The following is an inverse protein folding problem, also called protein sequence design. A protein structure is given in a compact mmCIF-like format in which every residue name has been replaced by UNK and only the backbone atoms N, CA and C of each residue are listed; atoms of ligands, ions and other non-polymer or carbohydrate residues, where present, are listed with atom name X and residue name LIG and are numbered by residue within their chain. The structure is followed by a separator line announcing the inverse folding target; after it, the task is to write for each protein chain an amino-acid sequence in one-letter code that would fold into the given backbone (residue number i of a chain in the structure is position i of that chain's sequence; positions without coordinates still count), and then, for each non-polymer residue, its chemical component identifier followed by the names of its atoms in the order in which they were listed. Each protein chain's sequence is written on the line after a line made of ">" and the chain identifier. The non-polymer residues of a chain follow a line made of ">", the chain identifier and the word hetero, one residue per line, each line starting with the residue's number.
data_IF_053507821741
#
_entry.id   IF_053507821741
#
_cell.length_a   1.000
_cell.length_b   1.000
_cell.length_c   1.000
_cell.angle_alpha   90.00
_cell.angle_beta   90.00
_cell.angle_gamma   90.00
#
_symmetry.space_group_name_H-M   'P 1'
#
loop_
_entity.id
_entity.type
_entity.pdbx_description
1 polymer ?
#
# COMPACT_ATOMS: atom_id res chain seq x y z
N UNK A 1 50.54 42.62 -6.31
CA UNK A 1 49.97 41.16 -6.73
C UNK A 1 50.30 40.10 -7.26
N UNK A 2 50.16 38.89 -6.75
CA UNK A 2 50.08 37.84 -6.61
C UNK A 2 49.30 36.81 -5.71
N UNK A 3 48.50 35.89 -6.68
CA UNK A 3 46.94 35.06 -5.51
C UNK A 3 47.90 34.50 -4.44
N UNK A 4 47.07 34.26 -3.53
CA UNK A 4 46.81 32.93 -3.05
C UNK A 4 45.94 32.21 -3.38
N UNK A 5 46.31 31.05 -3.53
CA UNK A 5 45.12 29.98 -3.71
C UNK A 5 46.23 28.56 -2.85
N UNK A 6 44.71 28.64 -1.74
CA UNK A 6 44.58 27.67 -0.70
C UNK A 6 43.93 26.71 -1.34
N UNK A 7 43.89 25.40 -1.85
CA UNK A 7 43.40 24.63 -2.33
C UNK A 7 42.18 24.13 -1.22
N UNK A 8 41.02 24.47 -1.56
CA UNK A 8 40.35 23.52 -0.19
C UNK A 8 39.30 22.26 -0.98
N UNK A 9 40.02 21.50 -0.54
CA UNK A 9 39.76 19.57 -0.91
C UNK A 9 38.58 19.98 0.02
N UNK A 10 37.05 19.47 -1.06
CA UNK A 10 35.95 19.23 -0.36
C UNK A 10 35.72 17.65 -0.39
N UNK A 11 36.03 17.02 0.41
CA UNK A 11 35.38 15.58 1.15
C UNK A 11 33.91 15.74 0.77
N UNK A 12 33.69 15.06 -0.45
CA UNK A 12 32.19 14.76 -0.35
C UNK A 12 32.51 13.58 0.50
N UNK A 13 31.85 13.57 1.69
CA UNK A 13 30.94 12.92 2.78
C UNK A 13 29.59 12.47 1.50
N UNK A 14 30.04 11.71 1.10
CA UNK A 14 28.77 10.92 0.23
C UNK A 14 27.87 10.04 1.41
N UNK A 15 26.95 10.75 1.96
CA UNK A 15 25.79 10.22 2.77
C UNK A 15 25.21 9.23 2.30
N UNK A 16 25.28 8.20 2.51
CA UNK A 16 24.14 7.30 2.46
C UNK A 16 22.87 7.65 2.56
N UNK A 17 21.94 7.57 1.71
CA UNK A 17 20.61 8.02 2.16
C UNK A 17 20.78 6.46 2.56
N UNK A 18 20.01 6.04 3.70
CA UNK A 18 19.87 5.25 4.14
C UNK A 18 18.09 5.26 3.65
N UNK A 19 18.20 4.20 2.34
CA UNK A 19 17.22 3.90 2.34
C UNK A 19 16.10 2.59 3.61
N UNK A 20 14.81 3.56 3.68
CA UNK A 20 14.48 3.13 5.01
C UNK A 20 13.69 1.77 4.10
N UNK A 21 13.83 0.06 4.66
CA UNK A 21 12.81 -0.67 4.03
C UNK A 21 11.07 -0.13 3.82
N UNK A 22 11.06 0.19 2.87
CA UNK A 22 9.16 0.29 2.98
C UNK A 22 8.58 -0.54 3.75
N UNK A 23 7.69 -0.29 4.30
CA UNK A 23 6.73 -1.61 4.88
C UNK A 23 5.65 -1.84 4.08
N UNK A 24 4.93 -3.58 4.19
CA UNK A 24 4.12 -3.91 3.42
C UNK A 24 3.21 -4.26 3.66
N UNK A 25 1.89 -4.23 3.66
CA UNK A 25 0.67 -5.13 4.02
C UNK A 25 0.43 -5.99 3.17
N UNK A 26 -0.07 -7.25 3.21
CA UNK A 26 0.10 -8.74 2.90
C UNK A 26 -1.57 -8.91 3.34
N UNK A 27 -2.28 -9.01 2.86
CA UNK A 27 -3.77 -9.38 3.17
C UNK A 27 -3.94 -10.49 2.27
N UNK A 28 -4.50 -12.02 3.31
CA UNK A 28 -5.35 -12.68 2.91
C UNK A 28 -6.65 -12.85 2.58
N UNK A 29 -7.53 -13.22 1.70
CA UNK A 29 -8.69 -13.17 1.66
C UNK A 29 -9.62 -14.46 1.73
N UNK A 30 -10.32 -14.50 2.46
CA UNK A 30 -11.50 -16.40 2.50
C UNK A 30 -11.53 -16.01 1.25
N UNK A 31 -11.10 -17.28 0.41
CA UNK A 31 -11.61 -18.03 -1.18
C UNK A 31 -10.81 -17.18 -2.01
N UNK A 32 -9.67 -16.51 -1.70
CA UNK A 32 -8.77 -15.99 -2.69
C UNK A 32 -7.43 -16.36 -2.59
N UNK A 33 -7.05 -17.42 -3.67
CA UNK A 33 -6.03 -18.16 -3.44
C UNK A 33 -5.01 -16.57 -3.25
N UNK A 34 -4.39 -16.23 -4.39
CA UNK A 34 -3.31 -15.11 -4.47
C UNK A 34 -3.86 -14.24 -3.09
N UNK A 35 -2.82 -13.90 -2.31
CA UNK A 35 -2.40 -12.49 -1.47
C UNK A 35 -2.55 -11.35 -2.39
N UNK A 36 -3.18 -9.76 -1.64
CA UNK A 36 -3.72 -8.88 -2.01
C UNK A 36 -2.18 -7.95 -1.14
N UNK A 37 -1.13 -7.37 -2.24
CA UNK A 37 -0.21 -6.69 -1.26
C UNK A 37 0.39 -5.16 -1.64
N UNK A 38 0.45 -4.53 -1.13
CA UNK A 38 0.83 -3.14 -1.15
C UNK A 38 1.54 -2.58 -0.11
N UNK A 39 2.38 -1.81 -0.76
CA UNK A 39 2.92 -0.79 0.10
C UNK A 39 2.81 0.22 0.80
N UNK A 40 3.26 0.52 2.15
CA UNK A 40 2.56 1.31 3.08
C UNK A 40 2.92 2.79 2.71
N UNK A 41 2.38 3.63 2.23
CA UNK A 41 2.94 5.11 1.70
C UNK A 41 3.88 5.66 3.06
N UNK A 42 4.99 6.41 2.59
CA UNK A 42 5.81 7.19 3.85
C UNK A 42 5.39 8.03 3.83
N UNK A 43 4.46 8.62 3.34
CA UNK A 43 3.72 10.13 3.64
C UNK A 43 1.94 10.31 3.93
N UNK A 44 1.49 10.57 4.53
CA UNK A 44 0.67 10.63 5.43
C UNK A 44 -0.31 11.58 4.19
N UNK A 45 -1.57 10.90 3.46
CA UNK A 45 -2.80 11.50 2.19
C UNK A 45 -2.09 10.93 0.80
N UNK A 46 -0.76 10.05 0.59
CA UNK A 46 -0.44 9.33 -0.29
C UNK A 46 -1.40 8.20 -0.48
N UNK A 47 -1.73 7.37 -1.43
CA UNK A 47 -2.11 6.17 -1.85
C UNK A 47 -1.06 5.26 -2.22
N UNK A 48 -1.50 3.72 -1.81
CA UNK A 48 -0.36 2.95 -1.68
C UNK A 48 -0.88 2.31 -3.16
N UNK A 49 -0.01 1.52 -4.12
CA UNK A 49 0.09 0.78 -5.17
C UNK A 49 -0.26 -0.05 -5.46
N UNK A 50 -1.56 -0.80 -5.49
CA UNK A 50 -1.57 -2.27 -5.22
C UNK A 50 -1.70 -3.22 -6.18
N UNK A 51 -1.12 -4.42 -5.87
CA UNK A 51 -0.70 -5.49 -7.38
C UNK A 51 -2.25 -6.18 -7.45
N UNK A 52 -3.09 -6.01 -8.22
CA UNK A 52 -4.26 -6.65 -8.74
C UNK A 52 -4.02 -7.20 -9.94
N UNK A 53 -5.00 -8.10 -10.47
CA UNK A 53 -5.09 -8.65 -11.57
C UNK A 53 -5.57 -7.71 -12.81
N UNK A 54 -6.95 -6.29 -12.78
CA UNK A 54 -6.39 -5.21 -13.34
C UNK A 54 -5.81 -3.92 -12.81
N UNK A 55 -5.93 -2.80 -13.53
CA UNK A 55 -5.42 -1.87 -13.08
C UNK A 55 -6.47 -0.75 -12.34
N UNK A 56 -6.23 -0.48 -11.32
CA UNK A 56 -6.67 -0.15 -10.09
C UNK A 56 -5.91 1.35 -9.52
N UNK A 57 -6.86 2.52 -9.05
CA UNK A 57 -6.88 3.63 -8.62
C UNK A 57 -7.16 3.08 -7.15
N UNK A 58 -6.51 3.58 -6.21
CA UNK A 58 -6.96 3.49 -4.97
C UNK A 58 -7.50 5.11 -4.65
N UNK A 59 -8.69 5.10 -3.71
CA UNK A 59 -9.23 6.48 -3.73
C UNK A 59 -9.32 6.82 -2.26
N UNK A 60 -9.38 5.65 -1.30
CA UNK A 60 -9.35 5.74 0.00
C UNK A 60 -8.09 5.30 0.60
N UNK A 61 -7.03 5.30 1.16
CA UNK A 61 -6.69 4.30 1.91
C UNK A 61 -6.26 5.36 3.80
N UNK A 62 -6.25 4.30 4.61
CA UNK A 62 -5.96 4.52 5.73
C UNK A 62 -5.61 3.37 7.15
N UNK A 63 -4.69 3.98 7.80
CA UNK A 63 -4.15 2.90 8.61
C UNK A 63 -3.84 3.57 10.14
N UNK A 64 -5.03 4.49 10.30
CA UNK A 64 -5.07 4.94 11.43
C UNK A 64 -5.45 4.79 12.44
N UNK A 65 -5.23 4.73 13.64
CA UNK A 65 -6.28 4.30 14.88
C UNK A 65 -6.28 2.65 14.90
N UNK A 66 -5.73 2.56 14.97
CA UNK A 66 -5.72 0.91 14.38
C UNK A 66 -6.87 0.26 13.32
N UNK A 67 -6.61 1.20 12.56
CA UNK A 67 -8.19 0.84 11.71
C UNK A 67 -7.26 0.64 9.94
N UNK A 68 -7.70 -0.77 9.14
CA UNK A 68 -6.91 -0.38 7.56
C UNK A 68 -8.24 0.11 6.87
N UNK A 69 -8.41 0.69 6.30
CA UNK A 69 -9.05 1.14 4.89
C UNK A 69 -8.29 0.90 3.96
N UNK A 70 -8.80 0.26 2.91
CA UNK A 70 -8.47 0.25 1.25
C UNK A 70 -9.86 0.47 0.47
N UNK A 71 -10.12 1.04 -0.09
CA UNK A 71 -10.94 1.51 -1.73
C UNK A 71 -9.95 1.73 -2.72
N UNK A 72 -10.04 1.03 -4.03
CA UNK A 72 -9.73 0.85 -5.52
C UNK A 72 -10.93 0.70 -6.26
N UNK A 73 -10.63 1.66 -7.39
CA UNK A 73 -11.80 1.73 -8.41
C UNK A 73 -10.92 1.37 -9.87
N UNK A 74 -11.79 0.75 -10.39
CA UNK A 74 -11.01 0.88 -11.95
C UNK A 74 -10.50 1.38 -11.86
N UNK A 75 -9.38 1.77 -13.14
CA UNK A 75 -8.80 3.51 -13.69
C UNK A 75 -9.48 3.37 -14.71
N UNK A 76 -10.02 2.69 -16.03
CA UNK A 76 -11.25 3.12 -16.54
C UNK A 76 -13.00 3.68 -16.43
N UNK A 77 -12.89 2.81 -15.53
CA UNK A 77 -14.51 2.79 -14.97
C UNK A 77 -14.48 3.67 -13.58
N UNK A 78 -14.13 4.29 -13.14
CA UNK A 78 -14.38 5.26 -11.99
C UNK A 78 -15.48 5.23 -11.14
N UNK A 79 -16.57 4.58 -11.38
CA UNK A 79 -17.57 4.18 -10.11
C UNK A 79 -17.47 2.70 -10.24
N UNK A 80 -16.60 2.11 -10.77
CA UNK A 80 -16.74 0.72 -10.65
C UNK A 80 -15.39 0.15 -9.10
N UNK A 81 -15.99 0.03 -8.24
CA UNK A 81 -15.29 -0.39 -6.90
C UNK A 81 -14.43 -2.02 -7.54
N UNK A 82 -13.59 -1.99 -6.91
CA UNK A 82 -12.65 -3.26 -7.43
C UNK A 82 -12.13 -3.80 -6.37
N UNK A 83 -11.72 -3.20 -5.74
CA UNK A 83 -11.51 -3.67 -3.80
C UNK A 83 -11.93 -2.54 -2.61
N UNK A 84 -12.70 -3.54 -2.32
CA UNK A 84 -12.70 -2.82 -0.57
C UNK A 84 -12.23 -3.61 0.55
N UNK A 85 -11.31 -2.95 1.30
CA UNK A 85 -10.81 -3.48 3.05
C UNK A 85 -11.33 -2.90 3.87
N UNK A 86 -11.82 -3.25 4.81
CA UNK A 86 -11.86 -2.81 5.90
C UNK A 86 -11.47 -3.84 7.04
N UNK A 87 -10.58 -3.22 8.00
CA UNK A 87 -10.11 -4.55 9.25
C UNK A 87 -9.62 -3.48 10.58
N UNK A 88 -9.66 -3.99 11.79
CA UNK A 88 -8.91 -3.49 12.89
C UNK A 88 -8.05 -4.52 12.90
N UNK A 89 -6.97 -3.92 13.70
CA UNK A 89 -5.63 -3.98 14.43
C UNK A 89 -6.01 -5.20 15.57
N UNK A 90 -5.75 -6.48 15.23
CA UNK A 90 -6.06 -7.70 16.39
C UNK A 90 -4.28 -7.67 17.33
N UNK A 91 -4.55 -7.04 18.31
CA UNK A 91 -3.46 -7.15 19.31
C UNK A 91 -3.04 -8.51 19.43
N UNK A 92 -3.59 -9.16 19.93
CA UNK A 92 -3.21 -10.46 20.54
C UNK A 92 -2.77 -11.12 19.15
N UNK A 93 -3.12 -11.05 18.13
CA UNK A 93 -2.91 -11.65 16.94
C UNK A 93 -1.84 -10.78 16.14
N UNK A 94 -1.40 -9.88 15.68
CA UNK A 94 -0.73 -8.93 15.76
C UNK A 94 -1.32 -9.15 14.31
N UNK A 95 -2.68 -8.89 13.60
CA UNK A 95 -2.82 -8.93 12.26
C UNK A 95 -4.30 -7.80 12.50
N UNK A 96 -4.57 -7.20 11.32
CA UNK A 96 -5.43 -6.64 10.76
C UNK A 96 -6.26 -8.02 10.37
N UNK A 97 -8.43 -7.80 11.16
CA UNK A 97 -8.98 -8.41 11.07
C UNK A 97 -10.30 -7.90 10.32
N UNK A 98 -10.65 -8.61 9.28
CA UNK A 98 -12.58 -7.45 9.00
C UNK A 98 -12.35 -8.30 7.82
N UNK A 99 -13.34 -7.37 7.00
CA UNK A 99 -13.96 -8.02 5.91
C UNK A 99 -13.74 -7.14 4.29
N UNK A 100 -13.70 -7.92 3.40
CA UNK A 100 -13.29 -7.53 1.93
C UNK A 100 -14.04 -7.56 0.95
N UNK A 101 -14.28 -6.71 -0.16
CA UNK A 101 -15.02 -7.28 -1.08
C UNK A 101 -13.86 -6.81 -2.56
N UNK A 102 -13.95 -7.79 -3.41
CA UNK A 102 -13.47 -7.61 -4.94
C UNK A 102 -14.39 -7.79 -6.47
N UNK A 103 -13.75 -7.28 -7.00
CA UNK A 103 -14.24 -7.67 -8.37
C UNK A 103 -13.22 -7.73 -9.10
N UNK A 104 -13.50 -9.18 -9.32
CA UNK A 104 -12.21 -10.12 -10.48
C UNK A 104 -12.64 -9.94 -11.84
N UNK A 105 -14.16 -9.46 -11.61
CA UNK A 105 -14.57 -9.83 -13.41
C UNK A 105 -14.48 -9.07 -14.64
N UNK A 106 -13.79 -9.38 -15.66
CA UNK A 106 -13.13 -8.70 -16.55
C UNK A 106 -14.37 -7.55 -16.95
N UNK A 107 -14.91 -7.73 -17.70
CA UNK A 107 -16.19 -7.31 -18.81
C UNK A 107 -17.79 -7.51 -17.83
N UNK A 108 -17.60 -8.06 -17.23
CA UNK A 108 -18.82 -8.88 -16.20
C UNK A 108 -18.49 -8.77 -14.67
N UNK A 109 -19.64 -8.48 -13.84
CA UNK A 109 -19.56 -8.13 -12.59
C UNK A 109 -19.27 -9.75 -11.70
N UNK A 110 -18.14 -9.74 -11.25
CA UNK A 110 -17.78 -10.99 -10.28
C UNK A 110 -17.55 -10.38 -8.88
N UNK A 111 -18.31 -10.30 -7.78
CA UNK A 111 -18.25 -9.89 -7.06
C UNK A 111 -17.67 -11.31 -5.73
N UNK A 112 -16.57 -10.88 -5.35
CA UNK A 112 -16.01 -12.17 -4.17
C UNK A 112 -15.86 -11.04 -2.97
N UNK A 113 -16.77 -11.63 -1.47
CA UNK A 113 -16.50 -11.20 -0.67
C UNK A 113 -16.58 -12.27 0.80
N UNK A 114 -15.61 -11.46 1.98
CA UNK A 114 -15.64 -12.58 3.07
C UNK A 114 -14.92 -11.82 4.08
N UNK A 115 -14.13 -12.50 4.87
CA UNK A 115 -13.41 -12.22 5.60
C UNK A 115 -11.88 -11.84 4.99
N UNK A 116 -11.16 -11.13 6.03
CA UNK A 116 -9.96 -10.80 5.02
C UNK A 116 -8.88 -10.54 6.48
N UNK A 117 -7.82 -10.91 6.47
CA UNK A 117 -6.39 -10.79 7.46
C UNK A 117 -5.33 -10.43 6.74
N UNK A 118 -4.70 -9.44 7.46
CA UNK A 118 -3.65 -8.12 6.73
C UNK A 118 -2.67 -8.32 7.73
N UNK A 119 -1.55 -8.60 7.24
CA UNK A 119 0.06 -9.00 7.88
C UNK A 119 0.57 -7.36 7.87
N UNK A 120 1.48 -6.69 8.54
CA UNK A 120 2.23 -5.32 8.36
C UNK A 120 3.24 -6.47 8.00
N UNK A 121 4.45 -6.08 6.93
CA UNK A 121 5.97 -6.72 7.48
C UNK A 121 6.98 -5.67 6.92
#
# INVERSE_FOLDING_TARGET
>A
MKCVVFSLLLVFAGGAIAQASQKSVICHMKGIQDPLSFGVPGKMGDFPKVDFAYPVNVTRFSMRGGNLLLVAMDEDERDRPRIFISAQFNQHKQTYIGQFMTDLGGNQLQLDNGSVSCILK
#
